data_IF_681809531125
#
_entry.id   IF_681809531125
#
_cell.length_a   1.000
_cell.length_b   1.000
_cell.length_c   1.000
_cell.angle_alpha   90.00
_cell.angle_beta   90.00
_cell.angle_gamma   90.00
#
_symmetry.space_group_name_H-M   'P 1'
#
loop_
_entity.id
_entity.type
_entity.pdbx_description
1 polymer ?
#
# COMPACT_ATOMS: atom_id res chain seq x y z
N UNK A 1 4.92 16.35 3.80
CA UNK A 1 3.97 16.21 2.12
C UNK A 1 4.40 15.88 1.50
N UNK A 2 5.79 15.67 0.78
CA UNK A 2 6.17 14.99 -0.27
C UNK A 2 6.10 13.57 -0.31
N UNK A 3 6.14 12.81 1.03
CA UNK A 3 5.50 11.47 0.77
C UNK A 3 4.18 10.94 0.70
N UNK A 4 3.44 11.66 1.18
CA UNK A 4 2.03 11.80 0.33
C UNK A 4 1.86 11.81 -1.00
N UNK A 5 2.59 12.64 -1.13
CA UNK A 5 2.57 13.02 -3.25
C UNK A 5 2.62 11.87 -3.98
N UNK A 6 4.34 11.21 -3.31
CA UNK A 6 4.71 9.91 -4.55
C UNK A 6 3.71 8.76 -3.97
N UNK A 7 3.29 8.62 -2.59
CA UNK A 7 2.61 7.71 -2.56
C UNK A 7 1.10 7.87 -3.40
N UNK A 8 0.41 9.15 -3.89
CA UNK A 8 -0.16 9.20 -4.41
C UNK A 8 -0.02 8.60 -5.73
N UNK A 9 1.12 8.65 -6.53
CA UNK A 9 1.37 8.66 -7.84
C UNK A 9 1.36 7.63 -7.94
N UNK A 10 2.36 6.98 -7.17
CA UNK A 10 2.43 5.29 -7.30
C UNK A 10 0.84 4.32 -6.71
N UNK A 11 0.27 5.11 -6.02
CA UNK A 11 -1.31 4.19 -6.18
C UNK A 11 -1.80 4.74 -7.46
N UNK A 12 -2.13 5.40 -7.94
CA UNK A 12 -2.72 5.86 -8.94
C UNK A 12 -2.57 4.83 -10.18
N UNK A 13 -0.91 5.26 -10.37
CA UNK A 13 -0.47 4.43 -11.85
C UNK A 13 -0.22 2.85 -11.28
N UNK A 14 0.08 2.26 -10.20
CA UNK A 14 -0.44 0.36 -10.08
C UNK A 14 -1.08 0.04 -9.40
N UNK A 15 -2.16 0.77 -8.96
CA UNK A 15 -3.04 0.39 -8.43
C UNK A 15 -4.57 0.81 -9.10
N UNK A 16 -4.63 1.47 -10.43
CA UNK A 16 -5.71 2.39 -11.08
C UNK A 16 -6.39 3.19 -9.74
N UNK A 17 -5.86 3.59 -9.00
CA UNK A 17 -6.47 4.23 -7.32
C UNK A 17 -6.08 5.30 -7.32
N UNK A 18 -7.04 6.08 -6.32
CA UNK A 18 -7.00 7.72 -5.97
C UNK A 18 -6.91 7.07 -4.04
N UNK A 19 -5.45 7.71 -3.88
CA UNK A 19 -5.40 7.64 -2.47
C UNK A 19 -6.10 8.25 -1.77
N UNK A 20 -6.57 7.70 -0.72
CA UNK A 20 -7.61 8.35 0.20
C UNK A 20 -6.89 8.79 1.93
N UNK A 21 -6.19 7.39 1.27
CA UNK A 21 -5.48 7.18 3.00
C UNK A 21 -4.19 6.70 3.08
N UNK A 22 -3.13 7.21 3.74
CA UNK A 22 -1.85 6.55 4.11
C UNK A 22 -1.78 6.07 5.43
N UNK A 23 -1.18 5.36 5.86
CA UNK A 23 -0.68 4.93 7.74
C UNK A 23 0.59 4.49 7.67
N UNK A 24 1.63 4.63 7.83
CA UNK A 24 2.97 4.15 7.97
C UNK A 24 3.37 4.04 9.36
N UNK A 25 3.23 2.96 10.06
CA UNK A 25 3.83 2.67 11.73
C UNK A 25 4.73 1.60 11.76
N UNK A 26 5.81 1.57 12.60
CA UNK A 26 6.75 0.48 13.08
C UNK A 26 6.04 -0.08 13.68
N UNK A 27 6.07 -1.30 13.58
CA UNK A 27 5.64 -2.57 14.60
C UNK A 27 6.67 -2.71 15.12
N UNK A 28 8.14 -2.67 14.97
CA UNK A 28 9.73 -3.02 15.61
C UNK A 28 10.50 -1.64 15.14
N UNK A 29 12.12 -1.68 15.54
CA UNK A 29 12.62 -1.41 14.66
C UNK A 29 13.41 -1.86 13.33
N UNK A 30 13.05 -3.00 12.97
CA UNK A 30 13.09 -3.26 11.73
C UNK A 30 11.68 -3.13 10.94
N UNK A 31 10.48 -3.55 11.30
CA UNK A 31 9.10 -3.48 10.51
C UNK A 31 8.75 -2.40 10.71
N UNK A 32 8.35 -1.95 9.40
CA UNK A 32 7.32 -1.10 9.13
C UNK A 32 6.23 -1.46 8.32
N UNK A 33 5.37 -0.89 8.95
CA UNK A 33 3.82 -1.68 8.28
C UNK A 33 3.55 -0.56 7.07
N UNK A 34 2.44 -0.88 6.24
CA UNK A 34 2.44 0.07 5.16
C UNK A 34 0.86 -0.06 5.58
N UNK A 35 -0.17 0.78 5.35
CA UNK A 35 -1.23 0.09 5.26
C UNK A 35 -1.97 1.82 4.35
N UNK A 36 -2.61 1.56 2.88
CA UNK A 36 -3.34 2.39 2.20
C UNK A 36 -4.68 2.43 1.73
N UNK A 37 -5.28 2.87 2.21
CA UNK A 37 -6.80 2.98 1.20
C UNK A 37 -7.01 3.62 0.32
N UNK A 38 -7.64 3.04 -0.87
CA UNK A 38 -7.66 3.79 -2.02
C UNK A 38 -8.84 3.55 -2.32
N UNK A 39 -9.58 4.97 -3.29
CA UNK A 39 -10.70 4.54 -4.12
C UNK A 39 -10.55 4.15 -5.72
N UNK A 40 -10.97 3.20 -6.00
CA UNK A 40 -11.13 2.43 -7.28
C UNK A 40 -12.24 2.62 -7.98
N UNK A 41 -11.95 2.91 -9.60
CA UNK A 41 -13.46 3.37 -10.29
C UNK A 41 -14.67 4.18 -9.63
N UNK A 42 -14.08 5.51 -8.67
CA UNK A 42 -14.54 6.24 -7.94
C UNK A 42 -16.41 5.71 -7.00
N UNK A 43 -16.32 4.52 -7.13
CA UNK A 43 -17.09 3.74 -6.08
C UNK A 43 -16.98 2.49 -5.11
N UNK A 44 -15.88 2.21 -5.35
CA UNK A 44 -15.22 1.10 -4.47
C UNK A 44 -13.58 1.76 -3.23
N UNK A 45 -13.89 1.16 -2.36
CA UNK A 45 -12.85 1.58 -1.55
C UNK A 45 -12.19 0.09 -0.84
N UNK A 46 -10.88 -0.16 -1.36
CA UNK A 46 -9.80 -0.61 -1.18
C UNK A 46 -8.83 -0.61 -0.20
N UNK A 47 -8.75 -1.89 0.79
CA UNK A 47 -7.34 -1.57 1.56
C UNK A 47 -6.59 -2.30 1.22
N UNK A 48 -5.32 -1.89 1.16
CA UNK A 48 -4.02 -2.40 0.87
C UNK A 48 -3.22 -2.55 2.27
N UNK A 49 -2.41 -4.04 2.63
CA UNK A 49 -1.46 -3.97 3.49
C UNK A 49 -0.21 -4.60 3.24
N UNK A 50 1.31 -3.75 3.54
CA UNK A 50 2.52 -4.42 2.86
C UNK A 50 2.93 -4.10 4.46
N UNK A 51 4.17 -5.35 5.08
CA UNK A 51 5.04 -5.27 6.16
C UNK A 51 6.34 -4.94 4.83
N UNK A 52 7.11 -4.07 5.56
CA UNK A 52 8.40 -3.52 5.23
C UNK A 52 9.64 -3.74 5.84
N UNK A 53 10.29 -4.83 5.55
CA UNK A 53 11.58 -4.94 6.40
C UNK A 53 12.76 -4.44 6.19
N UNK A 54 13.18 -3.37 6.75
CA UNK A 54 14.33 -2.40 7.24
C UNK A 54 15.43 -2.56 7.48
N UNK A 55 15.78 -3.67 8.05
CA UNK A 55 17.29 -4.61 7.86
C UNK A 55 17.54 -5.37 6.34
N UNK A 56 16.52 -6.02 5.34
CA UNK A 56 16.59 -6.80 4.55
C UNK A 56 16.38 -5.98 3.41
N UNK A 57 15.73 -4.69 2.80
CA UNK A 57 14.94 -4.23 2.60
C UNK A 57 13.99 -4.75 1.94
N UNK A 58 13.46 -5.91 1.93
CA UNK A 58 12.16 -6.26 1.64
C UNK A 58 10.46 -5.92 1.80
N UNK A 59 10.02 -6.42 1.02
CA UNK A 59 7.90 -5.92 1.05
C UNK A 59 7.89 -7.46 1.40
N UNK A 60 6.77 -7.78 2.53
CA UNK A 60 5.83 -8.75 2.65
C UNK A 60 4.36 -8.24 2.35
N UNK A 61 3.84 -8.95 1.70
CA UNK A 61 2.06 -8.83 0.94
C UNK A 61 1.30 -9.23 2.57
N UNK A 62 0.97 -8.40 2.79
CA UNK A 62 -0.32 -9.18 4.22
C UNK A 62 -2.07 -9.40 3.39
N UNK A 63 -2.42 -8.59 2.76
CA UNK A 63 -3.72 -8.03 2.51
C UNK A 63 -4.17 -7.00 1.50
N UNK A 64 -5.52 -7.84 0.86
CA UNK A 64 -6.02 -6.77 -0.40
C UNK A 64 -7.36 -7.18 -0.59
N UNK A 65 -7.66 -6.12 -0.01
CA UNK A 65 -9.55 -6.21 0.05
C UNK A 65 -10.64 -5.15 -0.20
N UNK A 66 -11.61 -5.03 -0.90
CA UNK A 66 -12.36 -4.16 -1.09
C UNK A 66 -12.86 -4.34 0.31
N UNK A 67 -13.34 -2.83 0.74
CA UNK A 67 -13.91 -2.37 1.85
C UNK A 67 -15.19 -2.01 1.61
N UNK A 68 -16.60 -2.67 2.61
CA UNK A 68 -17.81 -2.10 2.99
C UNK A 68 -18.77 -3.32 2.07
N UNK A 69 -18.19 -4.52 1.03
CA UNK A 69 -18.86 -5.97 1.14
C UNK A 69 -19.24 -6.13 2.57
N UNK A 70 -20.81 -6.88 2.72
CA UNK A 70 -20.69 -7.57 3.55
C UNK A 70 -19.70 -8.56 3.74
N UNK A 71 -19.41 -9.19 3.16
CA UNK A 71 -18.19 -10.16 2.66
C UNK A 71 -16.82 -9.45 2.36
N UNK A 72 -15.81 -9.86 2.96
CA UNK A 72 -15.08 -9.05 2.85
C UNK A 72 -14.13 -9.91 1.57
N UNK A 73 -14.01 -9.50 0.27
CA UNK A 73 -13.51 -9.98 -0.60
C UNK A 73 -11.91 -9.41 -1.08
N UNK A 74 -11.18 -10.39 -0.49
CA UNK A 74 -10.01 -10.67 -0.55
C UNK A 74 -9.33 -10.95 -2.39
N UNK A 75 -8.61 -9.89 -2.43
CA UNK A 75 -8.14 -9.47 -4.22
C UNK A 75 -6.75 -10.11 -3.97
N UNK A 76 -6.25 -9.67 -5.73
CA UNK A 76 -4.92 -10.43 -5.88
C UNK A 76 -3.71 -9.28 -5.29
N UNK A 77 -2.66 -9.61 -4.85
CA UNK A 77 -1.23 -8.92 -4.47
C UNK A 77 -1.13 -8.21 -5.66
N UNK A 78 -0.29 -6.94 -6.01
CA UNK A 78 0.07 -6.20 -7.42
C UNK A 78 1.73 -6.18 -6.92
N UNK A 79 2.21 -6.96 -7.36
CA UNK A 79 3.66 -7.16 -7.26
C UNK A 79 4.48 -5.99 -7.86
N UNK A 80 3.82 -5.52 -8.78
CA UNK A 80 4.84 -3.73 -9.01
C UNK A 80 4.67 -3.12 -8.18
N UNK A 81 3.60 -2.79 -7.87
CA UNK A 81 3.07 -1.93 -6.61
C UNK A 81 4.00 -1.57 -5.55
N UNK A 82 4.18 -2.77 -5.18
CA UNK A 82 5.12 -3.40 -4.08
C UNK A 82 6.75 -3.07 -3.75
N UNK A 83 6.65 -3.33 -5.50
CA UNK A 83 8.21 -3.24 -5.83
C UNK A 83 8.21 -1.87 -6.27
N UNK A 84 7.28 -0.82 -6.49
CA UNK A 84 7.46 0.84 -6.48
C UNK A 84 7.71 0.98 -4.93
N UNK A 85 6.91 0.69 -4.36
CA UNK A 85 6.34 1.00 -2.83
C UNK A 85 8.49 0.65 -2.08
N UNK A 86 9.14 -0.37 -2.36
CA UNK A 86 10.26 -0.42 -1.93
C UNK A 86 11.10 0.30 -2.43
N UNK A 87 11.15 0.35 -3.89
CA UNK A 87 12.30 1.59 -4.26
C UNK A 87 11.97 2.93 -3.74
N UNK A 88 10.82 3.61 -3.54
CA UNK A 88 10.38 4.49 -2.86
C UNK A 88 10.80 4.98 -1.57
N UNK A 89 10.89 3.61 -0.84
CA UNK A 89 11.48 3.79 0.80
C UNK A 89 12.77 3.60 0.98
N UNK A 90 13.53 2.63 0.16
CA UNK A 90 14.87 3.07 0.02
C UNK A 90 15.76 3.77 -0.88
N UNK A 91 15.44 3.96 -2.11
CA UNK A 91 16.34 4.72 -3.44
C UNK A 91 16.49 6.18 -2.59
N UNK A 92 16.94 6.12 -1.55
CA UNK A 92 17.58 7.61 -1.13
C UNK A 92 19.23 7.18 -0.71
#
# INVERSE_FOLDING_TARGET
MEKYADFTKITDRFLNGKLEELNLSYEDENHLQVSITYEYNNYYWMDYKLEVNLLNKSVDFITHHAKGSLDRVELNREAEFEEAVTQYLFSN
#
